data_IF_777356340875
#
_entry.id   IF_777356340875
#
_cell.length_a   1.000
_cell.length_b   1.000
_cell.length_c   1.000
_cell.angle_alpha   90.00
_cell.angle_beta   90.00
_cell.angle_gamma   90.00
#
_symmetry.space_group_name_H-M   'P 1'
#
loop_
_entity.id
_entity.type
_entity.pdbx_description
1 polymer ?
2 non-polymer ?
3 non-polymer ?
4 water ?
#
# COMPACT_ATOMS: atom_id res chain seq x y z
N UNK A 3 -3.63 -20.32 -14.18
CA UNK A 3 -3.94 -19.95 -15.60
C UNK A 3 -4.92 -18.75 -15.69
N UNK A 4 -5.66 -18.48 -14.63
CA UNK A 4 -6.09 -17.10 -14.40
C UNK A 4 -4.84 -16.31 -14.01
N UNK A 5 -4.61 -15.17 -14.64
CA UNK A 5 -3.60 -14.23 -14.16
C UNK A 5 -3.92 -13.78 -12.71
N UNK A 6 -2.94 -13.78 -11.85
CA UNK A 6 -3.16 -13.45 -10.45
C UNK A 6 -2.39 -12.21 -10.07
N UNK A 7 -3.10 -11.20 -9.56
CA UNK A 7 -2.50 -9.93 -9.21
C UNK A 7 -2.69 -9.59 -7.74
N UNK A 8 -1.60 -9.32 -7.04
CA UNK A 8 -1.63 -8.88 -5.63
C UNK A 8 -1.58 -7.36 -5.67
N UNK A 9 -2.49 -6.73 -4.96
CA UNK A 9 -2.54 -5.28 -4.89
C UNK A 9 -2.38 -4.92 -3.43
N UNK A 10 -1.31 -4.20 -3.15
CA UNK A 10 -1.05 -3.69 -1.82
C UNK A 10 -2.13 -2.71 -1.38
N UNK A 11 -2.33 -2.60 -0.06
CA UNK A 11 -3.30 -1.69 0.50
C UNK A 11 -2.77 -0.27 0.82
N UNK A 12 -1.95 -0.12 1.84
CA UNK A 12 -1.48 1.19 2.22
C UNK A 12 -0.49 1.73 1.17
N UNK A 13 -0.80 2.93 0.67
CA UNK A 13 0.00 3.60 -0.31
C UNK A 13 -0.34 3.21 -1.73
N UNK A 14 -1.33 2.34 -1.91
CA UNK A 14 -1.79 1.89 -3.23
C UNK A 14 -3.32 2.02 -3.33
N UNK A 15 -4.05 1.42 -2.40
CA UNK A 15 -5.50 1.57 -2.35
C UNK A 15 -5.89 2.62 -1.38
N UNK A 16 -5.21 2.67 -0.24
CA UNK A 16 -5.56 3.54 0.87
C UNK A 16 -4.50 4.63 1.03
N UNK A 17 -4.95 5.85 1.19
CA UNK A 17 -4.07 7.00 1.27
C UNK A 17 -3.52 7.18 2.68
N UNK A 18 -2.55 6.33 3.00
CA UNK A 18 -1.89 6.27 4.28
C UNK A 18 -1.10 7.55 4.55
N UNK A 19 -0.37 8.01 3.53
CA UNK A 19 0.46 9.22 3.68
C UNK A 19 -0.33 10.49 4.01
N UNK A 20 -1.42 10.72 3.30
CA UNK A 20 -2.25 11.89 3.50
C UNK A 20 -3.01 11.84 4.81
N UNK A 21 -3.47 10.63 5.14
CA UNK A 21 -4.23 10.42 6.35
C UNK A 21 -3.37 10.62 7.57
N UNK A 22 -2.18 10.05 7.52
CA UNK A 22 -1.20 10.20 8.57
C UNK A 22 -0.89 11.70 8.78
N UNK A 23 -0.55 12.42 7.71
CA UNK A 23 -0.13 13.79 7.87
C UNK A 23 -1.22 14.63 8.48
N UNK A 24 -2.44 14.48 7.99
CA UNK A 24 -3.58 15.18 8.51
C UNK A 24 -3.76 14.93 10.01
N UNK A 25 -3.68 13.65 10.39
CA UNK A 25 -3.98 13.29 11.79
C UNK A 25 -2.85 13.72 12.69
N UNK A 26 -1.61 13.69 12.20
CA UNK A 26 -0.45 14.10 12.95
C UNK A 26 -0.56 15.60 13.31
N UNK A 27 -0.93 16.39 12.30
CA UNK A 27 -1.05 17.83 12.41
C UNK A 27 -2.19 18.24 13.30
N UNK A 28 -3.35 17.58 13.23
CA UNK A 28 -4.42 17.90 14.17
C UNK A 28 -4.01 17.56 15.61
N UNK A 29 -3.26 16.48 15.80
CA UNK A 29 -2.92 16.06 17.16
C UNK A 29 -1.66 16.73 17.74
N UNK A 30 -0.74 17.13 16.86
CA UNK A 30 0.53 17.70 17.26
C UNK A 30 0.74 19.01 16.46
N UNK A 31 -0.10 20.03 16.68
CA UNK A 31 -0.07 21.23 15.82
C UNK A 31 1.17 22.12 16.00
N UNK A 32 1.93 21.91 17.09
CA UNK A 32 3.10 22.74 17.37
C UNK A 32 4.38 21.96 17.18
N UNK A 33 4.26 20.85 16.44
CA UNK A 33 5.42 20.06 16.05
C UNK A 33 5.73 20.29 14.57
N UNK A 34 6.99 20.17 14.17
CA UNK A 34 7.34 20.16 12.77
C UNK A 34 6.85 18.85 12.11
N UNK A 35 6.57 18.92 10.81
CA UNK A 35 6.07 17.79 10.03
C UNK A 35 6.75 17.73 8.66
N UNK A 36 6.59 16.59 7.98
CA UNK A 36 7.17 16.38 6.67
C UNK A 36 6.04 16.52 5.64
N UNK A 37 6.09 17.56 4.82
CA UNK A 37 5.11 17.74 3.76
C UNK A 37 5.17 16.52 2.83
N UNK A 38 4.08 16.19 2.17
CA UNK A 38 4.03 14.93 1.40
C UNK A 38 5.11 14.91 0.34
N UNK A 39 5.33 16.06 -0.32
CA UNK A 39 6.32 16.20 -1.40
C UNK A 39 7.73 16.00 -0.91
N UNK A 40 7.94 16.23 0.39
CA UNK A 40 9.26 16.08 0.99
C UNK A 40 9.51 14.71 1.57
N UNK A 41 8.51 13.82 1.50
CA UNK A 41 8.66 12.48 2.03
C UNK A 41 9.73 11.75 1.23
N UNK A 42 10.63 11.08 1.93
CA UNK A 42 11.63 10.19 1.34
C UNK A 42 11.85 8.96 2.20
N UNK A 43 11.92 7.80 1.56
CA UNK A 43 12.16 6.54 2.26
C UNK A 43 10.81 6.01 2.75
N UNK A 44 10.71 4.69 2.78
CA UNK A 44 9.48 3.99 3.10
C UNK A 44 8.99 4.33 4.50
N UNK A 45 9.91 4.39 5.46
CA UNK A 45 9.51 4.41 6.87
C UNK A 45 9.26 5.84 7.33
N UNK A 46 7.99 6.15 7.57
CA UNK A 46 7.59 7.47 7.97
C UNK A 46 8.25 7.87 9.30
N UNK A 47 8.29 6.97 10.28
CA UNK A 47 8.78 7.34 11.60
C UNK A 47 10.29 7.62 11.57
N UNK A 48 11.01 6.99 10.66
CA UNK A 48 12.44 7.25 10.49
C UNK A 48 12.66 8.67 10.05
N UNK A 49 11.94 9.14 9.05
CA UNK A 49 12.11 10.52 8.62
C UNK A 49 11.69 11.51 9.71
N UNK A 50 10.64 11.19 10.45
CA UNK A 50 10.17 12.07 11.52
C UNK A 50 11.18 12.11 12.69
N UNK A 51 11.81 10.98 12.96
CA UNK A 51 12.83 10.87 14.00
C UNK A 51 14.09 11.68 13.70
N UNK A 52 14.47 11.73 12.42
CA UNK A 52 15.57 12.57 11.90
C UNK A 52 15.25 14.06 12.01
N UNK A 53 13.98 14.41 11.90
CA UNK A 53 13.53 15.79 11.94
C UNK A 53 13.63 16.41 13.33
N UNK A 54 13.52 15.56 14.36
CA UNK A 54 13.45 16.02 15.76
C UNK A 54 13.37 14.79 16.69
N UNK A 55 14.07 14.80 17.83
CA UNK A 55 13.94 13.68 18.79
C UNK A 55 12.56 13.61 19.47
N UNK A 56 12.08 12.37 19.68
CA UNK A 56 10.77 12.16 20.26
C UNK A 56 9.66 12.05 19.22
N UNK A 57 9.96 12.43 17.98
CA UNK A 57 8.94 12.59 16.96
C UNK A 57 8.59 11.25 16.28
N UNK A 58 9.52 10.32 16.26
CA UNK A 58 9.28 8.96 15.78
C UNK A 58 8.10 8.39 16.57
N UNK A 59 8.12 8.60 17.88
CA UNK A 59 7.21 7.94 18.79
C UNK A 59 5.83 8.57 18.62
N UNK A 60 5.78 9.89 18.45
CA UNK A 60 4.54 10.60 18.17
C UNK A 60 3.92 10.12 16.83
N UNK A 61 4.77 9.96 15.83
CA UNK A 61 4.32 9.50 14.52
C UNK A 61 3.69 8.12 14.65
N UNK A 62 4.36 7.23 15.35
CA UNK A 62 3.85 5.87 15.55
C UNK A 62 2.48 5.88 16.19
N UNK A 63 2.30 6.81 17.13
CA UNK A 63 1.07 6.86 17.90
C UNK A 63 -0.12 7.21 17.05
N UNK A 64 0.12 7.83 15.90
CA UNK A 64 -0.96 8.18 14.99
C UNK A 64 -1.52 6.90 14.39
N UNK A 65 -0.67 6.10 13.76
CA UNK A 65 -1.17 4.87 13.14
C UNK A 65 -1.51 3.73 14.08
N UNK A 66 -1.08 3.83 15.35
CA UNK A 66 -1.55 2.94 16.36
C UNK A 66 -2.94 3.32 16.90
N UNK A 67 -3.45 4.49 16.59
CA UNK A 67 -4.69 4.91 17.20
C UNK A 67 -5.90 4.33 16.52
N UNK A 68 -6.93 4.08 17.32
CA UNK A 68 -8.21 3.64 16.85
C UNK A 68 -8.70 4.53 15.69
N UNK A 69 -9.27 3.87 14.68
CA UNK A 69 -9.81 4.50 13.50
C UNK A 69 -8.85 5.08 12.48
N UNK A 70 -7.55 4.99 12.75
CA UNK A 70 -6.58 5.48 11.79
C UNK A 70 -6.70 4.74 10.45
N UNK A 71 -6.67 3.42 10.47
CA UNK A 71 -6.74 2.68 9.18
C UNK A 71 -8.12 2.76 8.62
N UNK A 72 -9.14 2.71 9.48
CA UNK A 72 -10.50 2.66 8.97
C UNK A 72 -10.89 3.90 8.17
N UNK A 73 -10.37 5.03 8.63
CA UNK A 73 -10.76 6.34 8.11
C UNK A 73 -9.87 6.81 7.00
N UNK A 74 -8.94 6.00 6.54
CA UNK A 74 -8.13 6.36 5.38
C UNK A 74 -9.03 6.48 4.13
N UNK A 75 -8.74 7.47 3.31
CA UNK A 75 -9.47 7.71 2.06
C UNK A 75 -8.87 6.84 0.97
N UNK A 76 -9.68 6.31 0.06
CA UNK A 76 -9.11 5.63 -1.10
C UNK A 76 -8.24 6.58 -1.91
N UNK A 77 -7.16 6.08 -2.51
CA UNK A 77 -6.42 6.88 -3.44
C UNK A 77 -7.28 7.03 -4.73
N UNK A 78 -7.12 8.14 -5.44
CA UNK A 78 -7.92 8.39 -6.67
C UNK A 78 -7.81 7.26 -7.65
N UNK A 79 -8.97 6.81 -8.12
CA UNK A 79 -9.10 5.75 -9.11
C UNK A 79 -8.89 4.30 -8.59
N UNK A 80 -8.48 4.15 -7.33
CA UNK A 80 -8.07 2.85 -6.83
C UNK A 80 -9.22 1.82 -6.76
N UNK A 81 -10.31 2.26 -6.17
CA UNK A 81 -11.50 1.43 -6.02
C UNK A 81 -12.07 1.03 -7.37
N UNK A 82 -12.31 2.02 -8.25
CA UNK A 82 -12.78 1.76 -9.62
C UNK A 82 -11.84 0.79 -10.36
N UNK A 83 -10.53 1.02 -10.27
CA UNK A 83 -9.57 0.19 -11.01
C UNK A 83 -9.55 -1.28 -10.53
N UNK A 84 -9.48 -1.48 -9.22
CA UNK A 84 -9.49 -2.83 -8.67
C UNK A 84 -10.81 -3.56 -8.92
N UNK A 85 -11.92 -2.87 -8.80
CA UNK A 85 -13.20 -3.50 -9.13
C UNK A 85 -13.23 -3.92 -10.61
N UNK A 86 -12.73 -3.08 -11.52
CA UNK A 86 -12.68 -3.45 -12.93
C UNK A 86 -11.72 -4.60 -13.11
N UNK A 87 -10.55 -4.51 -12.48
CA UNK A 87 -9.55 -5.54 -12.61
C UNK A 87 -10.10 -6.92 -12.18
N UNK A 88 -10.79 -6.97 -11.04
CA UNK A 88 -11.34 -8.24 -10.53
C UNK A 88 -12.43 -8.82 -11.47
N UNK A 89 -13.16 -7.96 -12.16
CA UNK A 89 -14.22 -8.42 -13.07
C UNK A 89 -13.67 -8.90 -14.44
N UNK A 90 -12.39 -8.70 -14.71
CA UNK A 90 -11.78 -9.08 -15.97
C UNK A 90 -11.72 -10.62 -16.08
N UNK A 91 -11.88 -11.12 -17.30
CA UNK A 91 -11.84 -12.56 -17.53
C UNK A 91 -10.46 -13.04 -17.17
N UNK A 92 -10.35 -14.26 -16.66
CA UNK A 92 -9.05 -14.88 -16.40
C UNK A 92 -8.11 -14.02 -15.53
N UNK A 93 -8.67 -13.38 -14.51
CA UNK A 93 -7.92 -12.47 -13.64
C UNK A 93 -8.43 -12.58 -12.21
N UNK A 94 -7.55 -12.92 -11.28
CA UNK A 94 -7.87 -13.02 -9.86
C UNK A 94 -7.05 -11.94 -9.15
N UNK A 95 -7.71 -11.13 -8.33
CA UNK A 95 -7.10 -10.07 -7.60
C UNK A 95 -7.17 -10.38 -6.11
N UNK A 96 -6.04 -10.23 -5.44
CA UNK A 96 -5.99 -10.30 -3.98
C UNK A 96 -5.45 -9.00 -3.43
N UNK A 97 -6.00 -8.55 -2.32
CA UNK A 97 -5.46 -7.36 -1.67
C UNK A 97 -4.48 -7.86 -0.62
N UNK A 98 -3.19 -7.49 -0.74
CA UNK A 98 -2.13 -8.05 0.11
C UNK A 98 -1.56 -6.93 0.97
N UNK A 99 -1.63 -7.06 2.30
CA UNK A 99 -1.30 -5.98 3.20
C UNK A 99 -0.51 -6.50 4.41
N UNK A 100 0.47 -5.72 4.82
CA UNK A 100 1.28 -6.04 5.99
C UNK A 100 0.80 -5.24 7.20
N UNK A 101 0.12 -5.89 8.10
CA UNK A 101 -0.37 -5.13 9.26
C UNK A 101 0.76 -4.65 10.15
N UNK A 102 0.55 -3.56 10.89
CA UNK A 102 1.58 -3.08 11.83
C UNK A 102 1.65 -4.08 13.00
N UNK A 103 2.66 -3.92 13.86
CA UNK A 103 2.92 -4.86 14.94
C UNK A 103 1.83 -4.79 16.03
N UNK A 104 1.33 -3.58 16.35
CA UNK A 104 0.22 -3.39 17.27
C UNK A 104 -1.08 -3.76 16.57
N UNK A 105 -1.71 -4.81 17.07
CA UNK A 105 -2.72 -5.58 16.31
C UNK A 105 -4.13 -5.34 16.84
N UNK A 106 -4.27 -4.45 17.81
CA UNK A 106 -5.60 -4.24 18.38
C UNK A 106 -6.65 -3.79 17.37
N UNK A 107 -6.29 -2.85 16.50
CA UNK A 107 -7.24 -2.28 15.54
C UNK A 107 -6.95 -2.56 14.06
N UNK A 108 -5.68 -2.66 13.70
CA UNK A 108 -5.27 -2.55 12.34
C UNK A 108 -5.90 -3.68 11.51
N UNK A 109 -5.73 -4.96 11.89
CA UNK A 109 -6.36 -6.04 11.13
C UNK A 109 -7.86 -5.82 10.99
N UNK A 110 -8.57 -5.68 12.10
CA UNK A 110 -10.00 -5.44 12.05
C UNK A 110 -10.39 -4.32 11.06
N UNK A 111 -9.78 -3.16 11.22
CA UNK A 111 -10.13 -1.96 10.40
C UNK A 111 -9.82 -2.15 8.92
N UNK A 112 -8.80 -2.94 8.62
CA UNK A 112 -8.47 -3.25 7.23
C UNK A 112 -9.63 -4.08 6.58
N UNK A 113 -10.14 -5.09 7.28
CA UNK A 113 -11.30 -5.88 6.80
C UNK A 113 -12.50 -4.95 6.65
N UNK A 114 -12.73 -4.11 7.65
CA UNK A 114 -13.82 -3.15 7.61
C UNK A 114 -13.71 -2.17 6.44
N UNK A 115 -12.49 -1.75 6.12
CA UNK A 115 -12.27 -0.79 5.05
C UNK A 115 -12.54 -1.44 3.70
N UNK A 116 -12.07 -2.67 3.54
CA UNK A 116 -12.35 -3.45 2.34
C UNK A 116 -13.87 -3.68 2.17
N UNK A 117 -14.57 -4.06 3.24
CA UNK A 117 -16.03 -4.21 3.18
C UNK A 117 -16.72 -2.91 2.71
N UNK A 118 -16.27 -1.77 3.20
CA UNK A 118 -16.87 -0.44 2.96
C UNK A 118 -16.72 -0.09 1.45
N UNK A 119 -15.52 -0.30 0.88
CA UNK A 119 -15.23 0.19 -0.49
C UNK A 119 -15.41 -0.86 -1.60
N UNK A 120 -15.32 -2.14 -1.27
CA UNK A 120 -15.42 -3.23 -2.24
C UNK A 120 -16.57 -4.20 -2.00
N UNK A 121 -17.13 -4.17 -0.79
CA UNK A 121 -18.23 -5.04 -0.47
C UNK A 121 -17.84 -6.30 0.26
N UNK A 122 -18.79 -6.90 0.98
CA UNK A 122 -18.56 -8.16 1.70
C UNK A 122 -17.90 -9.25 0.88
N UNK A 123 -18.29 -9.42 -0.38
CA UNK A 123 -17.73 -10.54 -1.14
C UNK A 123 -16.23 -10.38 -1.38
N UNK A 124 -15.74 -9.15 -1.35
CA UNK A 124 -14.32 -8.93 -1.56
C UNK A 124 -13.46 -9.30 -0.34
N UNK A 125 -14.07 -9.49 0.81
CA UNK A 125 -13.32 -9.98 2.01
C UNK A 125 -12.57 -11.30 1.77
N UNK A 126 -13.09 -12.18 0.92
CA UNK A 126 -12.44 -13.42 0.52
C UNK A 126 -11.09 -13.18 -0.19
N UNK A 127 -10.86 -11.98 -0.68
CA UNK A 127 -9.64 -11.67 -1.45
C UNK A 127 -8.55 -11.04 -0.60
N UNK A 128 -8.70 -10.98 0.71
CA UNK A 128 -7.69 -10.34 1.53
C UNK A 128 -6.65 -11.33 1.99
N UNK A 129 -5.40 -10.90 1.87
CA UNK A 129 -4.26 -11.61 2.47
C UNK A 129 -3.50 -10.68 3.36
N UNK A 130 -3.46 -10.97 4.65
CA UNK A 130 -2.60 -10.26 5.57
C UNK A 130 -1.36 -11.06 5.87
N UNK A 131 -0.21 -10.45 5.63
CA UNK A 131 1.07 -11.10 5.88
C UNK A 131 2.15 -10.05 5.98
N UNK A 132 3.14 -10.31 6.82
CA UNK A 132 4.34 -9.51 6.85
C UNK A 132 5.37 -9.94 5.83
N UNK A 133 5.12 -11.03 5.14
CA UNK A 133 6.03 -11.53 4.14
C UNK A 133 5.25 -11.76 2.84
N UNK A 134 5.46 -10.86 1.90
CA UNK A 134 4.77 -10.94 0.62
C UNK A 134 5.40 -11.91 -0.35
N UNK A 135 6.67 -12.23 -0.14
CA UNK A 135 7.42 -13.15 -1.01
C UNK A 135 6.88 -14.58 -0.93
N UNK A 136 6.20 -14.91 0.17
CA UNK A 136 5.58 -16.23 0.26
C UNK A 136 4.14 -16.28 -0.29
N UNK A 137 3.67 -15.18 -0.87
CA UNK A 137 2.41 -15.19 -1.61
C UNK A 137 2.75 -15.24 -3.08
N UNK A 138 2.15 -16.17 -3.80
CA UNK A 138 2.52 -16.40 -5.19
C UNK A 138 1.48 -15.77 -6.08
N UNK A 139 1.94 -15.20 -7.18
CA UNK A 139 1.12 -14.49 -8.11
C UNK A 139 2.00 -14.06 -9.28
N UNK A 140 1.34 -13.54 -10.28
CA UNK A 140 2.07 -13.08 -11.48
C UNK A 140 2.61 -11.66 -11.26
N UNK A 141 1.85 -10.85 -10.53
CA UNK A 141 2.19 -9.45 -10.31
C UNK A 141 1.91 -9.04 -8.85
N UNK A 142 2.76 -8.19 -8.33
CA UNK A 142 2.55 -7.48 -7.07
C UNK A 142 2.68 -5.98 -7.35
N UNK A 143 1.59 -5.24 -7.13
CA UNK A 143 1.60 -3.78 -7.22
C UNK A 143 1.68 -3.21 -5.82
N UNK A 144 2.79 -2.51 -5.52
CA UNK A 144 3.15 -2.21 -4.17
C UNK A 144 4.09 -1.02 -4.20
N UNK A 145 3.88 -0.07 -3.31
CA UNK A 145 4.69 1.14 -3.27
C UNK A 145 6.03 1.01 -2.52
N UNK A 146 6.28 -0.10 -1.84
CA UNK A 146 7.52 -0.31 -1.12
C UNK A 146 8.60 -0.76 -2.10
N UNK A 147 9.73 -0.06 -2.19
CA UNK A 147 10.77 -0.43 -3.17
C UNK A 147 11.45 -1.80 -2.94
N UNK A 148 11.72 -2.10 -1.70
CA UNK A 148 12.49 -3.29 -1.31
C UNK A 148 11.53 -4.31 -0.69
N UNK A 149 11.12 -5.33 -1.43
CA UNK A 149 10.20 -6.31 -0.89
C UNK A 149 10.93 -7.66 -0.80
N UNK A 150 11.25 -8.04 0.43
CA UNK A 150 12.04 -9.24 0.65
C UNK A 150 11.42 -10.01 1.79
N UNK A 151 11.93 -11.23 1.99
CA UNK A 151 11.42 -12.11 3.02
C UNK A 151 11.98 -13.52 2.84
N UNK A 152 11.17 -14.54 3.18
CA UNK A 152 11.66 -15.89 3.29
C UNK A 152 11.90 -16.56 1.94
N UNK A 153 11.21 -16.12 0.88
CA UNK A 153 11.37 -16.68 -0.44
C UNK A 153 12.36 -15.78 -1.24
N UNK A 154 13.57 -16.28 -1.55
CA UNK A 154 14.51 -15.43 -2.30
C UNK A 154 14.11 -15.26 -3.75
N UNK A 155 13.24 -16.11 -4.31
CA UNK A 155 12.77 -15.96 -5.66
C UNK A 155 11.23 -15.94 -5.79
N UNK A 156 10.59 -14.82 -5.44
CA UNK A 156 9.13 -14.73 -5.56
C UNK A 156 8.66 -14.97 -7.00
N UNK A 157 7.47 -15.51 -7.14
CA UNK A 157 6.93 -15.79 -8.44
C UNK A 157 6.38 -14.54 -9.12
N UNK A 158 6.08 -13.49 -8.35
CA UNK A 158 5.55 -12.27 -8.96
C UNK A 158 6.63 -11.34 -9.49
N UNK A 159 6.26 -10.57 -10.49
CA UNK A 159 6.96 -9.33 -10.81
C UNK A 159 6.42 -8.20 -9.93
N UNK A 160 7.29 -7.53 -9.21
CA UNK A 160 6.95 -6.35 -8.40
C UNK A 160 6.91 -5.16 -9.33
N UNK A 161 5.72 -4.59 -9.46
CA UNK A 161 5.51 -3.30 -10.13
C UNK A 161 5.41 -2.23 -9.07
N UNK A 162 6.33 -1.27 -9.11
CA UNK A 162 6.39 -0.25 -8.09
C UNK A 162 5.31 0.78 -8.29
N UNK A 163 4.41 0.89 -7.31
CA UNK A 163 3.38 1.92 -7.37
C UNK A 163 3.93 3.22 -6.85
N UNK A 164 3.83 4.30 -7.65
CA UNK A 164 4.37 5.57 -7.24
C UNK A 164 3.72 6.12 -5.96
N UNK A 165 4.58 6.64 -5.11
CA UNK A 165 4.20 7.37 -3.94
C UNK A 165 5.27 8.47 -3.70
N UNK A 166 4.90 9.49 -2.92
CA UNK A 166 5.82 10.60 -2.52
C UNK A 166 7.21 10.07 -2.15
N UNK A 167 7.20 9.04 -1.31
CA UNK A 167 8.43 8.55 -0.75
C UNK A 167 9.35 7.88 -1.76
N UNK A 168 8.82 7.43 -2.89
CA UNK A 168 9.61 6.68 -3.87
C UNK A 168 9.65 7.34 -5.25
N UNK A 169 9.00 8.49 -5.43
CA UNK A 169 8.78 9.03 -6.76
C UNK A 169 10.10 9.46 -7.44
N UNK A 170 11.15 9.70 -6.65
CA UNK A 170 12.42 10.10 -7.22
C UNK A 170 13.37 8.98 -7.39
N UNK A 171 12.97 7.76 -6.98
CA UNK A 171 13.87 6.63 -7.03
C UNK A 171 14.13 6.08 -8.42
N UNK A 172 15.39 5.90 -8.70
CA UNK A 172 15.76 5.30 -9.94
C UNK A 172 15.84 3.78 -9.69
N UNK A 173 15.01 3.01 -10.37
CA UNK A 173 14.98 1.56 -10.21
C UNK A 173 15.99 0.90 -11.15
N UNK A 174 16.36 -0.32 -10.83
CA UNK A 174 17.20 -1.14 -11.70
C UNK A 174 16.35 -1.69 -12.87
N UNK A 175 16.65 -1.32 -14.13
CA UNK A 175 15.98 -1.98 -15.24
C UNK A 175 16.09 -3.50 -15.02
N UNK A 176 15.10 -4.34 -15.33
CA UNK A 176 13.86 -4.01 -16.05
C UNK A 176 12.64 -3.81 -15.10
N UNK A 177 12.89 -3.32 -13.88
CA UNK A 177 11.80 -2.96 -12.95
C UNK A 177 10.95 -1.82 -13.46
N UNK A 178 9.66 -1.96 -13.25
CA UNK A 178 8.59 -1.20 -13.89
C UNK A 178 7.75 -0.46 -12.83
N UNK A 179 7.16 0.67 -13.16
CA UNK A 179 6.27 1.39 -12.26
C UNK A 179 4.85 1.39 -12.77
N UNK A 180 3.89 1.45 -11.85
CA UNK A 180 2.56 1.93 -12.14
C UNK A 180 2.45 3.30 -11.44
N UNK A 181 2.22 4.34 -12.24
CA UNK A 181 2.44 5.69 -11.79
C UNK A 181 1.28 6.25 -10.92
N UNK A 182 0.10 5.70 -11.09
CA UNK A 182 -1.13 6.04 -10.38
C UNK A 182 -2.17 5.12 -10.99
N UNK A 183 -3.36 5.09 -10.41
CA UNK A 183 -4.42 4.28 -10.99
C UNK A 183 -4.94 4.84 -12.35
N UNK A 184 -4.60 6.09 -12.70
CA UNK A 184 -4.92 6.66 -14.03
C UNK A 184 -3.98 6.13 -15.14
N UNK A 185 -2.80 5.71 -14.71
CA UNK A 185 -1.83 5.04 -15.59
C UNK A 185 -2.39 3.70 -16.05
N UNK A 186 -1.76 3.09 -17.06
CA UNK A 186 -2.38 2.03 -17.84
C UNK A 186 -2.05 0.68 -17.20
N UNK A 187 -2.81 0.35 -16.17
CA UNK A 187 -2.61 -0.92 -15.42
C UNK A 187 -3.02 -2.11 -16.28
N UNK A 188 -4.00 -1.93 -17.18
CA UNK A 188 -4.38 -3.04 -18.08
C UNK A 188 -3.27 -3.53 -18.98
N UNK A 189 -2.44 -2.63 -19.49
CA UNK A 189 -1.31 -3.00 -20.32
C UNK A 189 -0.27 -3.74 -19.51
N UNK A 190 -0.07 -3.37 -18.25
CA UNK A 190 0.84 -4.15 -17.38
C UNK A 190 0.30 -5.57 -17.19
N UNK A 191 -0.96 -5.70 -16.87
CA UNK A 191 -1.57 -7.02 -16.76
C UNK A 191 -1.46 -7.84 -18.07
N UNK A 192 -1.86 -7.25 -19.17
CA UNK A 192 -1.73 -7.92 -20.48
C UNK A 192 -0.34 -8.37 -20.83
N UNK A 193 0.71 -7.68 -20.39
CA UNK A 193 2.07 -8.08 -20.70
C UNK A 193 2.51 -9.37 -20.01
N UNK A 194 1.74 -9.81 -19.02
CA UNK A 194 2.06 -11.02 -18.27
C UNK A 194 1.20 -12.22 -18.68
N UNK A 195 0.20 -12.00 -19.49
CA UNK A 195 -0.74 -13.04 -19.90
C UNK A 195 -0.10 -13.88 -21.04
N UNK A 196 -0.53 -15.14 -21.24
CA UNK A 196 -0.03 -15.94 -22.39
C UNK A 196 -0.54 -15.46 -23.76
X LIG B 1 2.17 -0.07 0.87
X LIG C 1 2.48 -2.29 3.40
X LIG C 1 1.38 -3.37 3.25
X LIG C 1 3.82 -2.69 2.84
X LIG C 1 1.90 -0.97 2.68
X LIG C 1 2.43 -2.00 4.97
X LIG C 1 3.37 -1.16 5.52
X LIG C 1 2.73 -0.52 6.74
X LIG C 1 3.79 0.12 7.40
X LIG C 1 1.69 0.56 6.40
X LIG C 1 0.60 0.46 7.33
X LIG C 1 2.43 1.83 6.75
X LIG C 1 3.31 1.36 7.89
X LIG C 1 4.49 2.32 8.10
X LIG C 1 4.86 3.39 7.41
X LIG C 1 5.92 3.97 8.00
X LIG C 1 6.27 3.27 9.08
X LIG C 1 7.28 3.36 10.07
X LIG C 1 8.17 4.22 10.13
X LIG C 1 7.30 2.37 11.05
X LIG C 1 6.39 1.35 11.12
X LIG C 1 6.51 0.45 12.08
X LIG C 1 5.41 1.26 10.15
X LIG C 1 5.34 2.21 9.14
#
# INVERSE_FOLDING_TARGET
>A
GGRALRVLVNMDGVLADFEGGFLRKFRARFPDQPFIALEDRRGFWVSEQYGRLRPGLSEKAISIWESKNFFFELEPLPGAVEAVKEMASLQNTDVFICTSPIKMFKYCPYEKYAWVEKYFGPDFLEQIVLTRDKTVVSADLLIDDRPDITGAEPTPSWEHVLFTACHNQHLQLQPPRRRLHSWADDWKAILDSKRPC
>B hetero
1 MG MG
>C hetero
1 DGP P OP1 OP2 OP3 O5' C5' C4' O4' C3' O3' C2' C1' N9 C8 N7 C5 C6 O6 N1 C2 N2 N3 C4
#
